data_IF_696709955255
#
_entry.id   IF_696709955255
#
_cell.length_a   1.000
_cell.length_b   1.000
_cell.length_c   1.000
_cell.angle_alpha   90.00
_cell.angle_beta   90.00
_cell.angle_gamma   90.00
#
_symmetry.space_group_name_H-M   'P 1'
#
loop_
_entity.id
_entity.type
_entity.pdbx_description
1 polymer ?
#
# COMPACT_ATOMS: atom_id res chain seq x y z
N UNK A 1 -3.48 -23.06 -26.51
CA UNK A 1 -3.31 -22.62 -25.97
C UNK A 1 -3.05 -21.95 -25.42
N UNK A 2 -2.99 -21.34 -25.96
CA UNK A 2 -2.65 -21.60 -25.35
C UNK A 2 -1.78 -21.26 -24.93
N UNK A 3 -1.77 -21.20 -25.18
CA UNK A 3 -1.01 -20.64 -25.29
C UNK A 3 -0.66 -20.45 -24.52
N UNK A 4 -0.36 -20.16 -25.01
CA UNK A 4 0.32 -20.01 -24.63
C UNK A 4 0.30 -19.36 -25.01
N UNK A 5 0.54 -19.08 -25.20
CA UNK A 5 0.66 -18.55 -24.81
C UNK A 5 1.36 -18.04 -24.16
N UNK A 6 1.40 -18.58 -24.74
CA UNK A 6 2.11 -17.65 -23.79
C UNK A 6 2.25 -16.65 -23.05
N UNK A 7 2.44 -16.36 -23.55
CA UNK A 7 2.01 -15.37 -22.67
C UNK A 7 1.86 -15.72 -21.60
N UNK A 8 1.99 -15.23 -20.30
CA UNK A 8 1.67 -15.84 -18.90
C UNK A 8 -0.09 -15.86 -19.00
N UNK A 9 -0.49 -16.47 -18.92
CA UNK A 9 -2.01 -17.46 -18.38
C UNK A 9 -1.57 -16.77 -17.10
N UNK A 10 -3.20 -16.67 -16.62
CA UNK A 10 -3.51 -15.76 -15.10
C UNK A 10 -3.32 -17.28 -14.48
N UNK A 11 -3.30 -18.68 -14.79
CA UNK A 11 -3.17 -19.75 -13.82
C UNK A 11 -1.94 -19.97 -13.82
N UNK A 12 -0.80 -19.90 -14.90
CA UNK A 12 0.29 -19.74 -14.60
C UNK A 12 0.62 -19.22 -13.25
N UNK A 13 0.33 -17.77 -12.95
CA UNK A 13 0.67 -16.97 -12.39
C UNK A 13 0.37 -17.86 -10.73
N UNK A 14 -0.83 -18.39 -10.52
CA UNK A 14 -1.46 -18.57 -9.46
C UNK A 14 -0.69 -20.01 -8.83
N UNK A 15 -0.17 -20.84 -9.96
CA UNK A 15 0.30 -22.08 -10.02
C UNK A 15 1.83 -22.15 -9.19
N UNK A 16 2.53 -20.83 -9.34
CA UNK A 16 3.79 -20.56 -8.91
C UNK A 16 3.94 -20.81 -7.53
N UNK A 17 4.81 -20.89 -6.45
CA UNK A 17 5.56 -21.14 -5.48
C UNK A 17 6.29 -20.24 -4.45
N UNK A 18 6.72 -19.30 -5.48
CA UNK A 18 7.66 -18.49 -5.04
C UNK A 18 7.07 -17.25 -4.69
N UNK A 19 5.96 -17.02 -4.06
CA UNK A 19 5.04 -15.94 -4.32
C UNK A 19 5.33 -14.93 -3.34
N UNK A 20 5.66 -13.24 -2.73
CA UNK A 20 6.68 -12.77 -1.82
C UNK A 20 5.87 -11.22 -1.48
N UNK A 21 5.72 -10.70 -0.56
CA UNK A 21 4.74 -10.08 0.10
C UNK A 21 5.42 -8.66 1.03
N UNK A 22 4.70 -7.45 0.86
CA UNK A 22 4.89 -7.03 1.62
C UNK A 22 3.44 -6.98 2.65
N UNK A 23 3.37 -6.93 4.28
CA UNK A 23 2.80 -6.91 5.31
C UNK A 23 2.88 -5.94 6.00
N UNK A 24 1.22 -4.99 6.14
CA UNK A 24 1.37 -3.67 6.76
C UNK A 24 0.61 -3.87 7.83
N UNK A 25 1.09 -3.70 9.18
CA UNK A 25 0.11 -3.68 10.43
C UNK A 25 -1.09 -2.67 10.73
N UNK A 26 -1.99 -2.93 10.77
CA UNK A 26 -2.85 -1.79 11.36
C UNK A 26 -3.77 -2.07 12.31
N UNK A 27 -4.88 -1.40 12.87
CA UNK A 27 -6.03 -1.52 13.84
C UNK A 27 -6.62 -1.92 13.23
N UNK A 28 -7.57 -1.60 11.87
CA UNK A 28 -8.22 -1.87 10.89
C UNK A 28 -8.00 -2.25 9.77
N UNK A 29 -7.83 -3.65 9.74
CA UNK A 29 -7.52 -4.02 8.23
C UNK A 29 -8.52 -3.45 7.29
N UNK A 30 -9.92 -3.29 7.60
CA UNK A 30 -10.89 -2.88 6.39
C UNK A 30 -10.75 -1.79 5.60
N UNK A 31 -10.63 -0.69 6.34
CA UNK A 31 -10.05 0.75 6.28
C UNK A 31 -8.64 0.59 5.57
N UNK A 32 -7.84 0.18 5.74
CA UNK A 32 -6.38 -0.08 5.23
C UNK A 32 -6.59 -0.60 4.26
N UNK A 33 -7.05 -1.85 4.17
CA UNK A 33 -6.97 -2.71 2.47
C UNK A 33 -7.91 -1.52 2.05
N UNK A 34 -8.91 -0.99 1.76
CA UNK A 34 -9.94 -0.64 1.27
C UNK A 34 -9.32 0.64 0.72
N UNK A 35 -8.37 1.53 0.88
CA UNK A 35 -7.37 2.86 1.30
C UNK A 35 -6.76 2.12 0.23
N UNK A 36 -5.76 1.56 0.01
CA UNK A 36 -4.70 0.43 -0.85
C UNK A 36 -6.00 0.09 -2.07
N UNK A 37 -6.74 -0.44 -2.31
CA UNK A 37 -7.34 -0.75 -3.14
C UNK A 37 -7.85 0.17 -3.77
N UNK A 38 -8.54 1.26 -3.62
CA UNK A 38 -9.15 2.45 -4.05
C UNK A 38 -8.09 3.35 -4.66
N UNK A 39 -6.96 3.56 -3.95
CA UNK A 39 -5.91 4.38 -4.48
C UNK A 39 -4.90 3.46 -5.54
N UNK A 40 -4.43 2.43 -5.70
CA UNK A 40 -4.02 1.64 -6.99
C UNK A 40 -4.87 0.94 -7.61
N UNK A 41 -5.97 0.44 -7.51
CA UNK A 41 -6.86 -0.18 -8.43
C UNK A 41 -6.66 -1.77 -8.22
N UNK A 42 -5.81 -1.49 -6.89
CA UNK A 42 -5.71 -3.73 -6.82
C UNK A 42 -7.01 -3.68 -6.27
N UNK A 43 -7.51 -5.48 -6.56
CA UNK A 43 -8.81 -5.71 -6.10
C UNK A 43 -8.27 -6.42 -4.99
N UNK A 44 -9.18 -6.10 -3.77
CA UNK A 44 -9.15 -7.27 -2.35
C UNK A 44 -9.08 -8.68 -2.97
N UNK A 45 -8.22 -9.49 -3.02
CA UNK A 45 -7.95 -10.68 -3.05
C UNK A 45 -9.03 -11.55 -1.87
N UNK A 46 -8.83 -11.63 -0.84
CA UNK A 46 -9.50 -12.08 0.43
C UNK A 46 -9.59 -11.01 1.67
N UNK A 47 -10.10 -11.12 2.55
CA UNK A 47 -10.24 -10.20 3.68
C UNK A 47 -11.67 -10.61 4.93
N UNK A 48 -10.12 -11.21 6.43
CA UNK A 48 -11.87 -11.12 7.49
C UNK A 48 -11.32 -9.85 8.33
N UNK A 49 -12.04 -10.36 9.03
CA UNK A 49 -11.32 -9.21 10.66
C UNK A 49 -9.73 -9.43 10.74
N UNK A 50 -9.23 -10.21 10.48
CA UNK A 50 -7.39 -10.28 10.85
C UNK A 50 -6.86 -9.99 9.99
N UNK A 51 -7.04 -10.35 8.72
CA UNK A 51 -6.01 -9.71 7.72
C UNK A 51 -6.89 -9.56 6.45
N UNK A 52 -6.12 -8.94 5.49
CA UNK A 52 -5.96 -8.82 4.13
C UNK A 52 -5.24 -9.22 3.33
N UNK A 53 -5.32 -9.80 1.99
CA UNK A 53 -4.06 -9.49 0.93
C UNK A 53 -5.22 -9.09 -0.73
N UNK A 54 -3.90 -7.71 -1.28
CA UNK A 54 -4.20 -7.40 -2.23
C UNK A 54 -3.82 -7.95 -3.30
N UNK A 55 -4.80 -7.96 -4.73
CA UNK A 55 -4.11 -8.49 -6.00
C UNK A 55 -2.64 -7.27 -6.57
N UNK A 56 -1.73 -7.60 -7.07
CA UNK A 56 -0.90 -5.83 -7.25
C UNK A 56 -1.41 -6.56 -9.09
N UNK A 57 -2.31 -7.42 -9.37
CA UNK A 57 -1.96 -7.34 -11.33
C UNK A 57 -1.73 -8.45 -11.83
N UNK A 58 -0.08 -8.57 -11.55
CA UNK A 58 1.23 -9.52 -12.29
C UNK A 58 1.99 -9.77 -11.26
N UNK A 59 2.69 -11.02 -12.04
CA UNK A 59 4.03 -11.17 -11.09
C UNK A 59 3.57 -11.92 -10.09
N UNK A 60 4.10 -12.16 -9.10
CA UNK A 60 4.16 -13.11 -7.54
C UNK A 60 4.28 -12.41 -5.88
N UNK A 61 3.66 -11.02 -6.51
CA UNK A 61 4.01 -9.91 -5.71
C UNK A 61 2.81 -10.11 -4.66
N UNK A 62 2.33 -9.70 -3.66
CA UNK A 62 1.19 -8.92 -3.06
C UNK A 62 1.92 -8.22 -2.15
N UNK A 63 0.08 -7.49 -1.37
CA UNK A 63 0.40 -6.49 -0.46
C UNK A 63 -0.51 -6.80 0.61
N UNK A 64 -0.63 -6.93 1.67
CA UNK A 64 -1.17 -7.76 2.64
C UNK A 64 -1.26 -7.02 3.42
N UNK A 65 -2.50 -6.93 5.04
CA UNK A 65 -2.76 -6.05 5.98
C UNK A 65 -3.08 -7.01 6.89
N UNK A 66 -2.41 -6.80 8.28
CA UNK A 66 -2.28 -7.87 9.55
C UNK A 66 -2.97 -7.18 10.63
N UNK A 67 -4.85 -7.16 11.54
CA UNK A 67 -4.81 -6.74 12.44
C UNK A 67 -3.47 -7.09 13.08
N UNK A 68 -3.27 -5.99 14.09
CA UNK A 68 -2.02 -5.82 15.57
C UNK A 68 -2.75 -5.10 16.11
N UNK A 69 -3.35 -5.65 17.58
CA UNK A 69 -4.27 -5.35 18.36
C UNK A 69 -3.32 -3.90 19.12
N UNK A 70 -1.83 -4.09 19.44
CA UNK A 70 -0.89 -3.55 19.56
C UNK A 70 0.10 -2.25 19.03
N UNK A 71 -0.50 -2.33 18.09
CA UNK A 71 -0.61 -1.26 16.70
C UNK A 71 -0.36 0.08 17.60
N UNK A 72 1.10 0.71 17.00
CA UNK A 72 1.53 1.59 17.58
C UNK A 72 1.87 2.91 16.35
N UNK A 73 0.71 3.91 16.17
CA UNK A 73 0.74 4.76 14.77
C UNK A 73 2.17 5.25 14.64
N UNK A 74 2.91 5.59 13.48
CA UNK A 74 4.06 6.02 13.37
C UNK A 74 3.97 7.81 13.50
N UNK A 75 4.34 8.38 13.79
CA UNK A 75 4.82 9.68 13.86
C UNK A 75 6.01 10.03 12.46
N UNK A 76 5.79 10.72 11.81
CA UNK A 76 6.67 11.42 10.70
C UNK A 76 6.28 12.58 10.68
N UNK A 77 7.63 13.60 10.69
CA UNK A 77 8.83 13.08 11.01
C UNK A 77 9.00 12.94 12.11
N UNK A 78 9.49 11.87 13.12
CA UNK A 78 9.50 11.29 14.57
C UNK A 78 10.52 12.14 14.79
N UNK A 79 10.38 12.53 16.28
CA UNK A 79 11.17 13.35 17.36
C UNK A 79 11.48 12.18 17.96
N UNK A 80 12.76 12.09 18.72
CA UNK A 80 13.31 11.42 19.36
C UNK A 80 12.13 10.59 20.54
N UNK A 81 12.38 9.11 20.66
CA UNK A 81 11.81 8.21 21.32
C UNK A 81 10.27 8.46 20.84
N UNK A 82 9.55 8.51 19.77
CA UNK A 82 8.06 8.27 19.14
C UNK A 82 8.99 6.90 18.13
N UNK A 83 7.48 6.79 18.05
CA UNK A 83 7.47 5.30 17.03
C UNK A 83 7.85 5.73 15.64
N UNK A 84 9.06 5.12 14.82
CA UNK A 84 9.05 5.56 13.66
C UNK A 84 8.42 4.71 13.03
N UNK A 85 8.92 5.12 11.33
CA UNK A 85 8.52 4.18 10.49
C UNK A 85 9.15 3.47 10.48
N UNK A 86 8.88 2.08 9.95
CA UNK A 86 9.94 0.96 9.83
C UNK A 86 10.01 0.74 7.97
N UNK A 87 9.41 0.83 7.55
CA UNK A 87 9.62 1.43 5.62
C UNK A 87 8.55 2.31 5.39
N UNK A 88 8.64 2.65 3.64
CA UNK A 88 7.04 3.25 3.45
C UNK A 88 6.94 2.42 2.09
N UNK A 89 6.31 2.98 1.42
CA UNK A 89 5.91 2.71 -0.12
C UNK A 89 6.18 3.67 -0.92
N UNK A 90 6.53 3.50 -2.36
CA UNK A 90 6.41 4.66 -3.05
C UNK A 90 5.72 3.98 -4.26
N UNK A 91 5.34 5.33 -4.89
CA UNK A 91 4.62 4.80 -6.13
C UNK A 91 4.62 6.03 -6.97
N UNK A 92 5.32 5.52 -8.28
CA UNK A 92 5.40 6.47 -9.22
C UNK A 92 4.03 6.93 -9.84
N UNK A 93 3.94 8.44 -10.36
CA UNK A 93 2.59 8.86 -10.78
C UNK A 93 2.66 9.92 -11.52
N UNK A 94 1.93 10.00 -12.92
CA UNK A 94 1.84 10.76 -13.84
C UNK A 94 1.75 12.39 -13.25
N UNK A 95 0.65 12.56 -12.72
CA UNK A 95 0.21 13.82 -12.03
C UNK A 95 0.52 14.11 -10.95
N UNK A 96 1.08 14.25 -10.21
CA UNK A 96 1.34 14.85 -8.82
C UNK A 96 0.47 15.29 -7.94
N UNK A 97 0.08 16.44 -8.21
CA UNK A 97 -1.20 17.40 -7.14
C UNK A 97 -2.26 16.53 -7.44
N UNK A 98 -2.61 16.35 -8.59
CA UNK A 98 -3.99 15.09 -8.83
C UNK A 98 -4.00 13.78 -8.11
N UNK A 99 -2.70 12.99 -8.00
CA UNK A 99 -2.51 11.75 -7.06
C UNK A 99 -2.61 12.23 -5.96
N UNK A 100 -2.13 13.70 -5.61
CA UNK A 100 -2.12 13.93 -3.91
C UNK A 100 -3.31 14.01 -3.91
N UNK A 101 -4.57 14.86 -4.59
CA UNK A 101 -5.96 15.08 -4.21
C UNK A 101 -6.64 13.65 -4.20
N UNK A 102 -6.41 12.89 -4.66
CA UNK A 102 -7.02 11.70 -4.63
C UNK A 102 -6.56 10.96 -3.73
N UNK A 103 -5.34 11.07 -3.08
CA UNK A 103 -5.21 10.28 -1.68
C UNK A 103 -5.81 10.53 -0.41
N UNK A 104 -5.97 12.35 -0.67
CA UNK A 104 -6.68 13.07 0.25
C UNK A 104 -8.51 12.59 0.44
N UNK A 105 -8.88 12.43 -0.78
CA UNK A 105 -10.09 11.94 -1.02
C UNK A 105 -10.49 10.91 -0.33
N UNK A 106 -9.12 9.64 -0.26
CA UNK A 106 -9.14 8.33 -0.18
C UNK A 106 -9.26 7.88 1.57
N UNK A 107 -8.63 9.60 2.15
CA UNK A 107 -8.33 9.26 3.69
C UNK A 107 -6.86 9.65 3.91
N UNK A 108 -5.95 9.74 3.52
CA UNK A 108 -4.54 9.94 3.68
C UNK A 108 -4.41 11.27 4.37
N UNK A 109 -3.44 11.48 4.84
CA UNK A 109 -2.68 13.02 5.20
C UNK A 109 -1.82 13.45 4.64
N UNK A 110 -1.91 14.45 4.42
CA UNK A 110 -0.37 15.26 4.10
C UNK A 110 0.30 16.33 4.70
N UNK A 111 1.52 15.61 5.20
CA UNK A 111 2.09 16.41 6.39
C UNK A 111 2.77 17.46 5.71
N UNK A 112 2.86 18.58 7.05
CA UNK A 112 3.71 19.87 6.32
C UNK A 112 4.55 19.70 6.18
N UNK A 113 5.64 18.93 6.82
CA UNK A 113 7.24 18.73 6.07
C UNK A 113 7.07 17.75 4.77
N UNK A 114 8.03 18.81 4.01
CA UNK A 114 7.83 18.18 2.72
C UNK A 114 9.54 18.24 1.99
N UNK A 115 10.66 16.76 2.14
CA UNK A 115 11.62 17.19 2.42
C UNK A 115 12.25 17.81 0.28
N UNK A 116 11.21 17.20 -0.48
CA UNK A 116 11.68 17.13 -1.79
C UNK A 116 10.41 17.86 -2.76
N UNK A 117 10.58 18.79 -3.77
CA UNK A 117 10.16 18.84 -4.30
C UNK A 117 8.99 18.10 -5.41
N UNK A 118 9.46 17.32 -5.89
CA UNK A 118 9.00 16.08 -6.95
C UNK A 118 8.58 14.86 -6.53
N UNK A 119 8.26 14.94 -4.82
CA UNK A 119 7.82 13.75 -3.98
C UNK A 119 6.67 14.54 -3.03
N UNK A 120 5.67 13.66 -2.77
CA UNK A 120 5.11 14.29 -1.61
C UNK A 120 4.87 12.51 -0.61
N UNK A 121 5.07 13.07 0.86
CA UNK A 121 4.94 12.11 1.77
C UNK A 121 3.58 12.50 2.11
N UNK A 122 2.77 11.36 2.11
CA UNK A 122 1.64 11.29 2.94
C UNK A 122 1.32 9.94 3.98
N UNK A 123 0.21 10.22 4.76
CA UNK A 123 0.54 9.20 5.47
C UNK A 123 -1.36 8.42 5.03
N UNK A 124 -0.82 6.94 5.20
CA UNK A 124 -2.21 6.64 4.70
C UNK A 124 -3.00 6.36 6.21
N UNK A 125 -4.26 5.70 6.44
CA UNK A 125 -5.26 5.65 7.18
C UNK A 125 -4.38 5.25 8.63
N UNK A 126 -3.37 3.97 8.48
CA UNK A 126 -2.96 3.41 10.09
C UNK A 126 -1.72 4.45 10.48
N UNK A 127 -1.59 5.34 9.79
CA UNK A 127 -0.15 6.29 10.00
C UNK A 127 1.09 6.02 8.84
N UNK A 128 1.39 4.75 8.32
CA UNK A 128 2.39 4.70 7.16
C UNK A 128 2.53 5.83 6.11
N UNK A 129 3.75 6.57 6.55
CA UNK A 129 4.21 7.15 5.90
C UNK A 129 3.80 6.62 3.81
N UNK A 130 3.69 6.78 3.12
CA UNK A 130 3.98 6.33 1.94
C UNK A 130 4.37 7.78 0.75
N UNK A 131 5.16 7.60 -0.39
CA UNK A 131 5.47 8.31 -1.17
C UNK A 131 4.26 8.50 -2.57
N UNK A 132 4.33 9.11 -3.18
CA UNK A 132 3.78 9.72 -4.81
C UNK A 132 5.19 10.17 -4.79
N UNK A 133 5.45 10.03 -6.23
CA UNK A 133 6.29 10.76 -7.01
C UNK A 133 6.10 10.90 -8.52
N UNK A 134 6.67 11.96 -9.31
CA UNK A 134 6.80 11.65 -10.90
C UNK A 134 8.11 11.62 -11.26
#
# INVERSE_FOLDING_TARGET
MDEGTSTDAPGDRWSRADWWGVVLDAPDVAVLARFYSRLRGWPIWKQDADDAALDLGEGVAYLAIQRNPDYVRPVWPAPPGAQQMMLHLDFQVDDLPAAVARALELGAELPEHQPQTDVRVLLDPAGHPFCLYT
#
